data_IF_640666534493
#
_entry.id   IF_640666534493
#
_cell.length_a   1.000
_cell.length_b   1.000
_cell.length_c   1.000
_cell.angle_alpha   90.00
_cell.angle_beta   90.00
_cell.angle_gamma   90.00
#
_symmetry.space_group_name_H-M   'P 1'
#
loop_
_entity.id
_entity.type
_entity.pdbx_description
1 polymer ?
#
# COMPACT_ATOMS: atom_id res chain seq x y z
N UNK A 1 -16.10 10.69 9.83
CA UNK A 1 -15.19 9.49 9.41
C UNK A 1 -14.51 10.31 8.73
N UNK A 2 -13.01 10.49 9.23
CA UNK A 2 -12.12 11.38 8.17
C UNK A 2 -11.46 9.95 7.74
N UNK A 3 -11.78 9.52 6.42
CA UNK A 3 -11.02 8.88 5.16
C UNK A 3 -9.34 8.84 5.52
N UNK A 4 -8.61 8.73 6.57
CA UNK A 4 -7.42 9.02 6.40
C UNK A 4 -6.84 8.20 5.09
N UNK A 5 -7.56 7.42 4.38
CA UNK A 5 -7.16 6.25 3.49
C UNK A 5 -7.96 6.95 2.11
N UNK A 6 -6.70 7.87 1.53
CA UNK A 6 -6.90 8.20 0.04
C UNK A 6 -7.66 7.24 -0.98
N UNK A 7 -8.35 7.20 -1.89
CA UNK A 7 -8.60 6.02 -3.21
C UNK A 7 -7.30 5.49 -3.60
N UNK A 8 -7.16 4.32 -3.91
CA UNK A 8 -5.74 3.69 -4.05
C UNK A 8 -5.32 4.18 -5.48
N UNK A 9 -6.45 4.81 -6.83
CA UNK A 9 -5.97 4.73 -8.04
C UNK A 9 -5.87 6.42 -7.62
N UNK A 10 -6.06 6.80 -7.00
CA UNK A 10 -5.80 8.70 -6.59
C UNK A 10 -4.12 8.69 -6.18
N UNK A 11 -3.61 7.46 -5.91
CA UNK A 11 -1.93 7.42 -5.65
C UNK A 11 -1.06 7.38 -6.61
N UNK A 12 -0.03 7.85 -6.81
CA UNK A 12 0.90 7.16 -7.96
C UNK A 12 1.29 5.55 -7.36
N UNK A 13 2.11 5.19 -8.52
CA UNK A 13 2.62 3.52 -7.86
C UNK A 13 3.71 3.74 -6.82
N UNK A 14 4.69 4.78 -7.22
CA UNK A 14 5.44 5.06 -6.22
C UNK A 14 5.17 4.45 -4.87
N UNK A 15 4.17 5.68 -4.56
CA UNK A 15 3.41 5.91 -3.17
C UNK A 15 2.96 4.83 -2.46
N UNK A 16 2.14 3.95 -3.83
CA UNK A 16 1.46 3.01 -3.15
C UNK A 16 2.55 1.48 -2.81
N UNK A 17 4.03 0.88 -3.77
CA UNK A 17 4.54 0.67 -3.08
C UNK A 17 5.59 0.93 -1.86
N UNK A 18 5.90 2.49 -2.18
CA UNK A 18 6.34 3.16 -0.75
C UNK A 18 5.74 1.86 0.65
N UNK A 19 3.74 2.21 0.43
CA UNK A 19 3.44 1.94 1.26
C UNK A 19 3.46 0.39 2.02
N UNK A 20 3.29 0.08 1.45
CA UNK A 20 3.11 -1.10 1.00
C UNK A 20 4.42 -1.59 1.71
N UNK A 21 5.50 -1.23 1.39
CA UNK A 21 7.17 -1.61 1.84
C UNK A 21 7.06 -1.17 3.56
N UNK A 22 6.57 0.15 3.96
CA UNK A 22 6.12 0.68 4.95
C UNK A 22 5.55 -0.55 5.66
N UNK A 23 4.25 -0.73 5.15
CA UNK A 23 3.57 -1.92 6.26
C UNK A 23 4.82 -2.98 6.58
N UNK A 24 5.49 -3.56 5.93
CA UNK A 24 6.08 -4.62 6.61
C UNK A 24 6.93 -3.89 7.76
N UNK A 25 7.23 -3.06 7.71
CA UNK A 25 8.52 -2.57 8.77
C UNK A 25 7.24 -1.58 9.91
N UNK A 26 6.23 -1.83 10.08
CA UNK A 26 5.61 -1.19 11.21
C UNK A 26 4.56 0.69 10.69
N UNK A 27 5.16 0.76 9.48
CA UNK A 27 5.01 2.17 9.84
C UNK A 27 3.73 2.38 9.62
N UNK A 28 2.27 3.22 9.66
CA UNK A 28 1.30 3.11 9.56
C UNK A 28 0.73 4.61 9.06
N UNK A 29 1.13 4.58 7.47
CA UNK A 29 0.54 5.40 6.51
C UNK A 29 -0.65 5.30 6.06
N UNK A 30 -1.20 6.21 6.18
CA UNK A 30 -2.73 6.40 5.79
C UNK A 30 -3.94 5.86 7.43
N UNK A 31 -3.19 5.57 8.50
CA UNK A 31 -3.60 4.89 9.44
C UNK A 31 -3.99 3.16 9.40
N UNK A 32 -3.45 2.55 8.43
CA UNK A 32 -3.83 1.16 8.44
C UNK A 32 -2.38 0.04 8.45
N UNK A 33 -1.59 0.71 9.59
CA UNK A 33 -0.80 -0.51 9.45
C UNK A 33 -0.75 -1.45 10.51
N UNK A 34 -1.53 -1.46 11.14
CA UNK A 34 -2.26 -2.78 12.31
C UNK A 34 -2.72 -4.00 11.21
N UNK A 35 -3.19 -3.36 10.39
CA UNK A 35 -3.90 -4.10 9.18
C UNK A 35 -3.15 -4.65 8.08
N UNK A 36 -2.47 -3.55 7.81
CA UNK A 36 -1.75 -4.10 6.26
C UNK A 36 -0.69 -4.63 6.66
N UNK A 37 0.13 -4.63 7.68
CA UNK A 37 1.06 -5.93 8.55
C UNK A 37 1.34 -7.03 8.16
N UNK A 38 0.20 -7.72 8.36
CA UNK A 38 -0.08 -8.95 8.15
C UNK A 38 -0.65 -9.57 6.51
N UNK A 39 -0.44 -8.37 5.71
CA UNK A 39 -0.96 -8.72 4.27
C UNK A 39 0.38 -8.32 3.69
N UNK A 40 1.28 -7.07 3.87
CA UNK A 40 2.37 -6.98 3.40
C UNK A 40 3.67 -8.21 3.71
N UNK A 41 3.75 -8.38 5.18
CA UNK A 41 4.14 -9.38 5.66
C UNK A 41 5.03 -10.64 4.49
N UNK A 42 4.31 -11.31 4.01
CA UNK A 42 4.28 -12.20 3.15
C UNK A 42 4.84 -11.88 1.52
N UNK A 43 4.46 -10.46 1.36
CA UNK A 43 4.34 -9.77 0.07
C UNK A 43 5.97 -9.59 -0.27
N UNK A 44 6.56 -9.87 -1.40
CA UNK A 44 7.77 -9.73 -1.65
C UNK A 44 8.06 -8.40 -2.46
N UNK A 45 9.38 -7.76 -2.45
CA UNK A 45 9.23 -6.25 -3.30
C UNK A 45 8.75 -6.15 -4.75
N UNK A 46 9.17 -7.47 -5.26
CA UNK A 46 8.24 -7.68 -6.91
C UNK A 46 7.06 -7.92 -6.43
N UNK A 47 6.45 -8.41 -5.73
CA UNK A 47 4.87 -8.50 -5.23
C UNK A 47 4.20 -6.93 -5.08
N UNK A 48 4.68 -6.28 -4.51
CA UNK A 48 4.51 -4.91 -3.71
C UNK A 48 4.20 -3.93 -5.18
N UNK A 49 5.62 -3.84 -6.07
CA UNK A 49 5.87 -3.42 -6.88
C UNK A 49 4.67 -3.99 -8.05
N UNK A 50 4.39 -5.03 -8.83
CA UNK A 50 3.25 -5.79 -8.85
C UNK A 50 1.60 -5.21 -8.44
N UNK A 51 1.13 -5.18 -7.43
CA UNK A 51 0.17 -4.59 -7.11
C UNK A 51 0.15 -3.57 -7.10
N UNK A 52 1.38 -2.19 -6.92
CA UNK A 52 1.02 -1.04 -7.25
C UNK A 52 0.83 -0.71 -8.83
N UNK A 53 1.14 -1.25 -9.84
CA UNK A 53 1.32 -1.25 -10.93
C UNK A 53 -0.41 -1.64 -11.56
N UNK A 54 -0.52 -2.71 -10.75
CA UNK A 54 -2.20 -3.10 -11.17
C UNK A 54 -3.21 -2.09 -10.85
N UNK A 55 -2.76 -1.93 -9.54
CA UNK A 55 -3.68 -0.42 -9.37
C UNK A 55 -3.98 0.77 -10.19
N UNK A 56 -3.33 0.69 -10.46
CA UNK A 56 -2.86 1.64 -12.22
C UNK A 56 -3.78 1.91 -13.15
N UNK A 57 -4.01 0.65 -12.85
CA UNK A 57 -5.09 -0.17 -14.53
C UNK A 57 -6.37 -0.28 -13.90
N UNK A 58 -6.57 0.22 -12.68
CA UNK A 58 -7.97 0.21 -12.02
C UNK A 58 -8.38 1.48 -12.61
N UNK A 59 -8.99 1.51 -13.62
CA UNK A 59 -9.53 2.76 -13.80
C UNK A 59 -11.05 2.81 -13.70
#
# INVERSE_FOLDING_TARGET
>A
FNNKVPALTSLDAAAIEAALKGYKTGANKFGLGAMMKPIATPMSDEDAKAVAEYIQTLK
#
